data_IF_086105231802
#
_entry.id   IF_086105231802
#
_cell.length_a   1.000
_cell.length_b   1.000
_cell.length_c   1.000
_cell.angle_alpha   90.00
_cell.angle_beta   90.00
_cell.angle_gamma   90.00
#
_symmetry.space_group_name_H-M   'P 1'
#
loop_
_entity.id
_entity.type
_entity.pdbx_description
1 polymer ?
#
# COMPACT_ATOMS: atom_id res chain seq x y z
N UNK A 1 20.09 15.20 15.96
CA UNK A 1 19.44 13.76 16.36
C UNK A 1 18.86 12.90 14.83
N UNK A 2 19.77 11.63 14.47
CA UNK A 2 19.54 11.40 12.99
C UNK A 2 18.37 10.40 13.83
N UNK A 3 17.58 10.96 13.09
CA UNK A 3 16.24 9.96 13.36
C UNK A 3 16.93 9.06 11.94
N UNK A 4 17.04 7.90 12.22
CA UNK A 4 17.73 6.69 11.21
C UNK A 4 15.93 6.16 10.68
N UNK A 5 15.68 7.33 9.42
CA UNK A 5 14.50 7.20 8.36
C UNK A 5 14.64 5.93 8.26
N UNK A 6 14.06 4.71 8.54
CA UNK A 6 14.26 3.51 8.18
C UNK A 6 13.75 3.30 6.42
N UNK A 7 14.45 2.62 6.06
CA UNK A 7 13.97 2.34 4.37
C UNK A 7 12.60 2.55 3.58
N UNK A 8 11.71 2.50 4.52
CA UNK A 8 10.37 2.75 4.28
C UNK A 8 10.37 3.85 3.62
N UNK A 9 10.46 4.95 4.30
CA UNK A 9 10.08 6.50 3.77
C UNK A 9 10.51 6.66 2.50
N UNK A 10 12.10 6.39 1.73
CA UNK A 10 12.81 6.25 0.76
C UNK A 10 11.63 5.16 -0.24
N UNK A 11 11.77 4.14 0.43
CA UNK A 11 11.08 3.09 -0.37
C UNK A 11 9.43 3.62 -0.83
N UNK A 12 8.83 4.17 -0.03
CA UNK A 12 7.48 5.40 -0.65
C UNK A 12 7.66 5.64 -1.76
N UNK A 13 8.44 6.50 -1.11
CA UNK A 13 9.02 8.06 -2.32
C UNK A 13 9.25 7.22 -3.86
N UNK A 14 10.20 6.68 -3.47
CA UNK A 14 10.74 5.75 -4.94
C UNK A 14 9.43 4.53 -5.37
N UNK A 15 8.55 4.32 -4.79
CA UNK A 15 7.37 3.52 -5.38
C UNK A 15 6.14 4.52 -6.04
N UNK A 16 6.35 5.63 -5.28
CA UNK A 16 5.23 6.77 -5.97
C UNK A 16 5.55 7.39 -6.85
N UNK A 17 7.45 7.60 -7.42
CA UNK A 17 8.16 8.13 -8.48
C UNK A 17 7.92 6.88 -9.40
N UNK A 18 8.07 5.78 -9.36
CA UNK A 18 8.08 4.48 -10.12
C UNK A 18 6.77 4.34 -11.14
N UNK A 19 5.42 4.51 -9.64
CA UNK A 19 4.29 4.80 -10.13
C UNK A 19 3.88 6.06 -11.43
N UNK A 20 4.21 5.45 -12.59
CA UNK A 20 3.61 6.37 -13.67
C UNK A 20 1.74 6.12 -14.07
N UNK A 21 1.43 7.04 -13.71
CA UNK A 21 -0.31 7.60 -13.89
C UNK A 21 -0.67 6.93 -14.94
N UNK A 22 0.32 7.13 -15.91
CA UNK A 22 -0.04 6.43 -17.60
C UNK A 22 -0.33 5.14 -17.79
N UNK A 23 0.32 4.32 -16.97
CA UNK A 23 0.36 2.66 -16.56
C UNK A 23 -0.86 2.42 -16.16
N UNK A 24 -1.40 2.98 -15.38
CA UNK A 24 -2.58 2.62 -14.66
C UNK A 24 -4.04 3.73 -14.65
N UNK A 25 -4.39 4.02 -15.65
CA UNK A 25 -5.54 4.89 -16.29
C UNK A 25 -6.83 4.49 -15.01
N UNK A 26 -6.85 3.33 -15.06
CA UNK A 26 -7.99 2.89 -14.14
C UNK A 26 -7.91 3.00 -12.00
N UNK A 27 -6.80 3.68 -12.00
CA UNK A 27 -6.18 4.13 -10.97
C UNK A 27 -6.77 5.19 -10.93
N UNK A 28 -7.91 5.79 -9.67
CA UNK A 28 -8.33 6.96 -9.41
C UNK A 28 -6.67 7.74 -8.34
N UNK A 29 -6.56 6.89 -7.55
CA UNK A 29 -5.93 7.71 -6.30
C UNK A 29 -5.18 6.09 -5.46
N UNK A 30 -3.78 6.42 -5.06
CA UNK A 30 -2.72 5.57 -4.36
C UNK A 30 -3.23 6.47 -2.90
N UNK A 31 -3.39 5.52 -1.74
CA UNK A 31 -3.24 6.03 -0.05
C UNK A 31 -2.63 5.21 0.36
N UNK A 32 -1.49 5.57 1.08
CA UNK A 32 -0.73 5.17 1.83
C UNK A 32 -1.11 4.70 3.52
N UNK A 33 -1.13 3.68 3.92
CA UNK A 33 -1.77 3.55 5.33
C UNK A 33 -0.87 2.47 6.38
N UNK A 34 -1.37 2.26 7.44
CA UNK A 34 -0.74 1.55 8.12
C UNK A 34 0.40 2.25 8.84
N UNK A 35 1.30 1.32 9.53
CA UNK A 35 2.35 1.97 10.56
C UNK A 35 2.99 3.32 9.93
N UNK A 36 3.66 3.05 8.36
CA UNK A 36 4.69 3.82 7.82
C UNK A 36 3.78 5.34 7.77
N UNK A 37 2.35 5.69 7.53
CA UNK A 37 1.52 6.83 7.56
C UNK A 37 1.42 6.85 9.27
N UNK A 38 1.48 6.39 9.90
CA UNK A 38 1.19 6.97 11.25
C UNK A 38 2.60 7.43 12.10
N UNK A 39 4.02 7.15 11.22
CA UNK A 39 5.10 7.28 11.32
C UNK A 39 5.64 6.34 13.31
N UNK A 40 4.95 4.96 12.88
CA UNK A 40 4.94 4.06 14.27
C UNK A 40 5.56 2.92 13.53
N UNK A 41 6.00 2.64 12.56
CA UNK A 41 6.52 1.51 11.80
C UNK A 41 7.88 1.29 11.95
N UNK A 42 8.39 -0.22 12.28
CA UNK A 42 9.81 -1.17 12.85
C UNK A 42 10.19 -1.10 11.59
N UNK A 43 11.45 -1.57 11.74
CA UNK A 43 12.13 -2.48 10.27
C UNK A 43 11.66 -3.73 10.32
N UNK A 44 11.19 -4.33 10.22
CA UNK A 44 9.96 -5.40 10.21
C UNK A 44 8.89 -5.01 9.59
N UNK A 45 8.45 -3.92 9.30
CA UNK A 45 6.72 -3.05 9.18
C UNK A 45 6.96 -3.68 7.57
N UNK A 46 5.43 -3.83 7.12
CA UNK A 46 5.17 -3.94 5.90
C UNK A 46 5.01 -2.44 5.27
N UNK A 47 4.74 -1.78 3.70
CA UNK A 47 4.51 -0.38 3.56
C UNK A 47 3.14 -0.97 2.84
N UNK A 48 1.84 -0.36 3.53
CA UNK A 48 0.31 -0.96 3.04
C UNK A 48 0.12 0.09 2.63
N UNK A 49 -0.75 -0.09 1.20
CA UNK A 49 -0.61 0.88 -0.23
C UNK A 49 -2.09 0.44 -0.39
N UNK A 50 -3.26 1.01 -0.48
CA UNK A 50 -4.45 0.89 -1.24
C UNK A 50 -4.93 1.82 -2.31
N UNK A 51 -4.99 1.19 -3.53
CA UNK A 51 -5.49 1.72 -4.59
C UNK A 51 -7.05 1.37 -4.79
N UNK A 52 -7.36 2.95 -4.98
CA UNK A 52 -8.44 3.39 -5.34
C UNK A 52 -9.00 2.99 -6.67
N UNK A 53 -9.77 2.40 -7.40
CA UNK A 53 -9.93 2.17 -8.59
C UNK A 53 -11.25 2.70 -9.04
N UNK A 54 -12.16 2.86 -10.01
CA UNK A 54 -12.98 3.15 -10.80
C UNK A 54 -14.19 1.65 -10.95
N UNK A 55 -15.14 1.62 -10.87
CA UNK A 55 -16.03 1.08 -10.13
C UNK A 55 -16.12 0.28 -11.86
N UNK A 56 -16.17 -1.20 -12.43
CA UNK A 56 -15.93 -2.24 -13.03
C UNK A 56 -14.71 -2.41 -13.52
N UNK A 57 -14.21 -1.51 -13.07
CA UNK A 57 -12.53 -2.33 -13.55
C UNK A 57 -12.12 -3.88 -12.97
N UNK A 58 -11.10 -4.36 -13.35
CA UNK A 58 -10.32 -5.60 -13.30
C UNK A 58 -9.85 -5.73 -12.09
N UNK A 59 -10.04 -5.17 -10.94
CA UNK A 59 -9.33 -5.05 -9.08
C UNK A 59 -7.92 -5.90 -9.88
N UNK A 60 -7.93 -7.55 -9.96
CA UNK A 60 -7.14 -8.40 -9.23
C UNK A 60 -5.63 -8.37 -10.60
N UNK A 61 -6.30 -7.63 -12.03
CA UNK A 61 -5.55 -7.74 -12.97
C UNK A 61 -4.54 -6.33 -12.39
N UNK A 62 -4.86 -5.17 -12.19
CA UNK A 62 -4.50 -3.81 -11.24
C UNK A 62 -3.97 -3.71 -10.56
N UNK A 63 -3.97 -4.92 -9.50
CA UNK A 63 -3.35 -4.97 -8.28
C UNK A 63 -2.01 -6.12 -8.49
N UNK A 64 -1.96 -6.66 -9.69
CA UNK A 64 -1.31 -7.90 -10.03
C UNK A 64 0.25 -6.70 -10.64
N UNK A 65 -0.22 -6.33 -11.67
CA UNK A 65 0.69 -5.19 -11.94
C UNK A 65 0.97 -3.95 -10.85
N UNK A 66 0.49 -3.71 -9.99
CA UNK A 66 0.89 -2.55 -8.86
C UNK A 66 2.10 -3.77 -8.08
N UNK A 67 1.58 -4.76 -7.90
CA UNK A 67 2.28 -5.36 -7.29
C UNK A 67 3.74 -6.07 -7.74
N UNK A 68 3.83 -6.14 -9.18
CA UNK A 68 5.37 -6.34 -10.00
C UNK A 68 5.94 -5.33 -9.35
N UNK A 69 5.05 -3.81 -9.51
CA UNK A 69 6.38 -2.39 -9.15
C UNK A 69 6.47 -2.20 -7.58
N UNK A 70 5.79 -2.71 -6.68
CA UNK A 70 6.00 -2.98 -5.63
C UNK A 70 7.28 -4.17 -5.33
N UNK A 71 7.16 -5.01 -5.98
CA UNK A 71 8.47 -5.90 -6.27
C UNK A 71 9.78 -5.91 -6.63
N UNK A 72 9.77 -4.52 -7.08
CA UNK A 72 11.05 -3.82 -7.87
C UNK A 72 11.79 -3.72 -6.19
N UNK A 73 10.48 -2.28 -5.82
CA UNK A 73 11.12 -1.87 -4.55
C UNK A 73 11.59 -2.73 -3.83
N UNK A 74 11.35 -3.42 -3.37
CA UNK A 74 11.07 -5.04 -2.24
C UNK A 74 12.25 -5.30 -2.55
N UNK A 75 12.99 -5.52 -3.80
CA UNK A 75 14.14 -6.06 -3.89
C UNK A 75 15.35 -5.00 -3.52
N UNK A 76 14.93 -3.60 -3.90
CA UNK A 76 16.18 -2.65 -3.96
C UNK A 76 16.32 -2.00 -3.01
N UNK A 77 14.97 -1.69 -1.67
CA UNK A 77 15.33 -1.22 -0.24
C UNK A 77 14.52 -2.30 0.86
N UNK A 78 14.75 -3.79 0.55
CA UNK A 78 14.54 -5.08 1.54
C UNK A 78 13.12 -5.06 2.31
N UNK A 79 12.30 -3.86 1.94
CA UNK A 79 10.95 -3.58 2.85
C UNK A 79 9.80 -4.09 1.65
N UNK A 80 8.67 -5.15 2.13
CA UNK A 80 7.52 -5.74 1.75
C UNK A 80 6.58 -4.66 1.55
N UNK A 81 6.12 -4.43 -0.07
CA UNK A 81 5.26 -3.45 -0.24
C UNK A 81 3.66 -4.56 -0.13
N UNK A 82 2.80 -4.29 0.39
CA UNK A 82 1.19 -5.01 0.41
C UNK A 82 0.13 -3.74 -0.58
N UNK A 83 -0.58 -4.35 -1.45
CA UNK A 83 -1.12 -3.83 -2.28
C UNK A 83 -2.28 -4.20 -1.95
N UNK A 84 -3.57 -3.14 -1.61
CA UNK A 84 -5.15 -3.73 -1.72
C UNK A 84 -5.42 -3.21 -3.16
N UNK A 85 -6.26 -3.37 -4.02
CA UNK A 85 -7.41 -3.39 -4.89
C UNK A 85 -8.92 -2.84 -4.40
N UNK A 86 -9.19 -1.67 -4.41
CA UNK A 86 -11.09 -1.68 -4.23
C UNK A 86 -11.82 -0.99 -4.99
N UNK A 87 -12.73 -1.12 -5.78
CA UNK A 87 -13.64 0.11 -6.36
C UNK A 87 -14.14 0.72 -5.26
N UNK A 88 -14.28 2.29 -6.10
CA UNK A 88 -14.46 3.44 -5.32
C UNK A 88 -15.87 3.19 -4.64
N UNK A 89 -16.79 2.41 -5.19
CA UNK A 89 -17.80 2.58 -4.44
C UNK A 89 -17.90 1.84 -2.91
N UNK A 90 -16.76 0.81 -2.67
CA UNK A 90 -16.46 -0.16 -1.90
C UNK A 90 -16.05 0.69 -1.03
N UNK A 91 -15.08 1.58 -0.73
CA UNK A 91 -14.28 3.26 -0.07
C UNK A 91 -15.16 3.67 0.22
N UNK A 92 -16.30 4.18 -0.20
CA UNK A 92 -17.52 4.80 0.46
C UNK A 92 -18.31 4.17 1.70
N UNK A 93 -18.40 2.79 1.14
CA UNK A 93 -19.09 2.04 2.05
C UNK A 93 -18.22 1.38 3.32
N UNK A 94 -17.20 1.66 3.14
CA UNK A 94 -16.00 1.32 4.47
C UNK A 94 -15.58 2.24 4.90
N UNK A 95 -16.07 3.58 4.73
CA UNK A 95 -15.59 4.61 6.03
C UNK A 95 -16.32 4.37 6.94
N UNK A 96 -17.88 3.45 7.22
CA UNK A 96 -18.16 3.27 8.36
C UNK A 96 -17.36 2.10 9.43
N UNK A 97 -16.54 1.50 8.99
CA UNK A 97 -16.05 0.68 9.99
C UNK A 97 -14.36 0.74 9.65
N UNK A 98 -13.28 1.92 10.32
CA UNK A 98 -12.24 1.66 10.88
C UNK A 98 -12.09 0.13 10.65
N UNK A 99 -10.90 -0.33 9.89
CA UNK A 99 -10.44 -1.55 9.69
C UNK A 99 -9.64 -2.00 10.96
N UNK A 100 -10.46 -2.47 11.74
CA UNK A 100 -9.77 -3.54 12.53
C UNK A 100 -8.83 -4.70 11.91
N UNK A 101 -7.93 -4.57 12.47
CA UNK A 101 -7.02 -5.73 12.07
C UNK A 101 -7.47 -6.83 12.88
N UNK A 102 -7.33 -7.76 12.03
CA UNK A 102 -7.61 -9.28 12.75
C UNK A 102 -6.48 -9.38 14.20
N UNK A 103 -6.96 -8.96 15.15
CA UNK A 103 -5.42 -9.58 16.26
C UNK A 103 -6.00 -10.71 15.96
N UNK A 104 -4.49 -11.22 15.57
CA UNK A 104 -4.35 -12.76 16.06
C UNK A 104 -4.49 -13.38 17.46
N UNK A 105 -5.49 -13.77 17.82
CA UNK A 105 -5.20 -14.73 18.88
C UNK A 105 -3.67 -15.59 19.30
N UNK A 106 -2.57 -14.53 20.20
CA UNK A 106 -1.85 -15.56 20.33
C UNK A 106 -2.17 -16.79 21.34
N UNK A 107 -2.28 -17.64 21.27
CA UNK A 107 -2.40 -18.76 21.10
C UNK A 107 -1.43 -18.68 22.95
N UNK A 108 -1.99 -18.73 23.72
CA UNK A 108 -1.01 -19.35 25.21
C UNK A 108 -0.94 -21.00 24.95
#
# INVERSE_FOLDING_TARGET
MATSALPHESAVEDFAERIDVGDFPSVQRLVLFGSVARATHVSESDIDVLAVLDDGTDLSSVEERLRDRAYDVMLEYGTPVSIHAVPRADLERRSDHPFSAPSSPRDE
#
